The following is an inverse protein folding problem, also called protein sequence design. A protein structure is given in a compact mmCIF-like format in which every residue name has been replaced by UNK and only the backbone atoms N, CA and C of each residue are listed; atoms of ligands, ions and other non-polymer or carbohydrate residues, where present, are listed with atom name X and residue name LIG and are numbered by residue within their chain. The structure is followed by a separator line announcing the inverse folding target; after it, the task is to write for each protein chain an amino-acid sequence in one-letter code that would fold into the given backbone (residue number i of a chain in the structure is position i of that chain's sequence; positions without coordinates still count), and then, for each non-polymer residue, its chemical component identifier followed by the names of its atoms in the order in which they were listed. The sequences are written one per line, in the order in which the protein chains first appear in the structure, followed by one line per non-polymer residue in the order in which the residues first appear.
data_IF_997035638005
#
_entry.id   IF_997035638005
#
_cell.length_a   1.000
_cell.length_b   1.000
_cell.length_c   1.000
_cell.angle_alpha   90.00
_cell.angle_beta   90.00
_cell.angle_gamma   90.00
#
_symmetry.space_group_name_H-M   'P 1'
#
loop_
_entity.id
_entity.type
_entity.pdbx_description
1 polymer ?
#
# COMPACT_ATOMS: atom_id res chain seq x y z
N UNK A 1 -0.86 0.51 -11.82
CA UNK A 1 -1.47 1.78 -10.99
C UNK A 1 -2.37 1.65 -11.18
N UNK A 2 -3.22 0.90 -9.61
CA UNK A 2 -4.76 0.76 -9.21
C UNK A 2 -5.31 1.76 -8.72
N UNK A 3 -6.25 2.78 -8.87
CA UNK A 3 -6.85 3.62 -8.02
C UNK A 3 -7.90 2.65 -7.56
N UNK A 4 -7.76 2.53 -6.04
CA UNK A 4 -9.17 2.09 -5.11
C UNK A 4 -9.89 3.25 -4.44
N UNK A 5 -11.30 2.92 -3.99
CA UNK A 5 -11.73 3.96 -3.86
C UNK A 5 -12.93 3.41 -2.61
N UNK A 6 -13.02 1.97 -2.87
CA UNK A 6 -14.33 1.57 -2.03
C UNK A 6 -13.22 0.49 -1.56
N UNK A 7 -14.09 -0.13 -0.11
CA UNK A 7 -13.17 -1.72 -0.21
C UNK A 7 -13.59 -2.45 -0.65
N UNK A 8 -14.95 -2.70 -1.45
CA UNK A 8 -14.75 -3.88 -2.13
C UNK A 8 -13.92 -3.11 -3.59
N UNK A 9 -13.61 -2.30 -3.97
CA UNK A 9 -12.25 -2.49 -5.01
C UNK A 9 -10.49 -3.23 -4.89
N UNK A 10 -10.84 -2.51 -2.85
CA UNK A 10 -9.44 -2.80 -2.20
C UNK A 10 -9.13 -4.50 -2.21
N UNK A 11 -10.42 -5.19 -1.55
CA UNK A 11 -10.27 -6.77 -2.05
C UNK A 11 -10.29 -7.27 -3.01
N UNK A 12 -10.61 -6.98 -4.19
CA UNK A 12 -10.33 -7.22 -5.63
C UNK A 12 -9.07 -6.95 -6.03
N UNK A 13 -8.31 -6.07 -5.79
CA UNK A 13 -7.30 -5.62 -5.89
C UNK A 13 -5.95 -6.99 -5.30
N UNK A 14 -6.47 -7.00 -3.88
CA UNK A 14 -5.82 -7.99 -2.89
C UNK A 14 -6.24 -9.53 -3.04
N UNK A 15 -7.23 -9.62 -4.30
CA UNK A 15 -7.56 -10.86 -4.95
C UNK A 15 -6.26 -11.47 -6.27
N UNK A 16 -6.00 -10.13 -6.73
CA UNK A 16 -6.05 -9.95 -8.22
C UNK A 16 -4.12 -10.14 -7.89
N UNK A 17 -3.48 -9.58 -7.10
CA UNK A 17 -1.90 -9.20 -6.62
C UNK A 17 -1.55 -9.91 -5.09
N UNK A 18 -0.29 -10.60 -5.56
CA UNK A 18 0.62 -10.98 -4.17
C UNK A 18 1.39 -9.68 -3.82
N UNK A 19 1.98 -8.91 -4.64
CA UNK A 19 2.99 -7.86 -4.02
C UNK A 19 2.22 -6.87 -4.32
N UNK A 20 1.73 -5.85 -3.67
CA UNK A 20 1.04 -4.52 -3.49
C UNK A 20 1.76 -3.35 -2.83
N UNK A 21 1.81 -2.24 -3.29
CA UNK A 21 2.14 -0.78 -2.51
C UNK A 21 0.81 0.18 -2.56
N UNK A 22 0.41 0.40 -1.59
CA UNK A 22 -0.98 1.24 -1.13
C UNK A 22 0.15 2.70 -0.85
N UNK A 23 -0.62 3.75 -1.66
CA UNK A 23 0.05 5.28 -1.81
C UNK A 23 -1.17 6.07 -1.40
N UNK A 24 -1.03 7.13 -0.61
CA UNK A 24 -1.98 8.03 -0.82
C UNK A 24 -1.72 9.17 -1.90
N UNK A 25 -3.08 9.64 -2.57
CA UNK A 25 -2.95 10.94 -3.37
C UNK A 25 -2.40 12.20 -2.50
N UNK A 26 -1.40 12.60 -2.93
CA UNK A 26 -0.89 14.02 -2.20
C UNK A 26 0.17 13.49 -0.81
N UNK A 27 0.91 11.94 -0.96
CA UNK A 27 1.50 11.79 -0.35
C UNK A 27 3.26 11.97 -0.05
N UNK A 28 3.83 13.21 0.19
CA UNK A 28 5.05 13.16 -0.02
C UNK A 28 6.11 11.67 -0.02
N UNK A 29 6.22 11.35 1.65
CA UNK A 29 7.02 9.97 2.19
C UNK A 29 6.35 8.76 1.32
N UNK A 30 5.59 8.90 0.31
CA UNK A 30 5.11 7.63 -0.68
C UNK A 30 5.37 7.87 -1.96
N UNK A 31 5.82 9.24 -2.33
CA UNK A 31 6.74 9.81 -2.88
C UNK A 31 8.52 9.64 -3.11
N UNK A 32 8.80 9.62 -1.65
CA UNK A 32 10.01 9.23 -1.34
C UNK A 32 10.22 7.75 -1.32
N UNK A 33 9.59 7.35 -0.63
CA UNK A 33 9.46 5.76 -0.50
C UNK A 33 9.16 4.57 -1.98
N UNK A 34 8.65 5.49 -2.70
CA UNK A 34 8.61 4.88 -4.13
C UNK A 34 9.58 4.77 -5.23
N UNK A 35 10.62 6.23 -5.14
CA UNK A 35 11.89 6.81 -5.69
C UNK A 35 13.00 6.33 -5.19
N UNK A 36 13.73 5.78 -3.32
CA UNK A 36 14.09 5.32 -2.84
C UNK A 36 14.08 3.77 -2.75
N UNK A 37 13.34 3.07 -3.24
CA UNK A 37 13.01 1.48 -2.88
C UNK A 37 12.76 1.28 -4.64
N UNK A 38 12.76 2.25 -5.20
CA UNK A 38 12.62 1.83 -6.87
C UNK A 38 13.43 0.46 -7.60
N UNK A 39 14.18 0.15 -6.98
CA UNK A 39 14.80 -1.24 -7.26
C UNK A 39 14.19 -2.78 -6.77
N UNK A 40 13.60 -2.33 -5.29
CA UNK A 40 12.81 -3.31 -4.60
C UNK A 40 11.58 -3.57 -5.22
N UNK A 41 10.92 -2.67 -5.34
CA UNK A 41 9.48 -2.46 -6.07
C UNK A 41 9.60 -3.09 -7.24
N UNK A 42 10.19 -3.60 -7.61
CA UNK A 42 10.31 -4.29 -9.16
C UNK A 42 9.42 -5.76 -9.11
N UNK A 43 8.18 -5.69 -10.08
CA UNK A 43 7.15 -6.57 -9.65
C UNK A 43 5.49 -6.50 -8.68
N UNK A 44 6.06 -5.10 -7.70
CA UNK A 44 4.70 -4.93 -6.79
C UNK A 44 3.78 -4.05 -7.67
N UNK A 45 3.00 -4.24 -7.55
CA UNK A 45 1.70 -3.28 -7.86
C UNK A 45 1.78 -1.68 -7.48
N UNK A 46 1.23 -1.44 -7.70
CA UNK A 46 0.80 0.09 -7.17
C UNK A 46 -0.41 0.58 -6.94
N UNK A 47 -1.07 1.18 -5.64
CA UNK A 47 -2.40 1.03 -5.81
C UNK A 47 -2.19 2.35 -5.17
N UNK A 48 -3.53 3.92 -5.85
CA UNK A 48 -3.50 4.86 -5.49
C UNK A 48 -4.53 4.76 -4.33
N UNK A 49 -4.98 5.38 -3.43
CA UNK A 49 -5.85 5.83 -2.14
C UNK A 49 -5.96 7.69 -2.66
N UNK A 50 -7.08 7.84 -2.88
CA UNK A 50 -7.56 8.75 -3.01
C UNK A 50 -7.77 9.74 -1.96
N UNK A 51 -8.15 10.65 -1.64
CA UNK A 51 -8.44 11.57 -0.20
C UNK A 51 -9.76 11.49 -0.03
N UNK A 52 -10.82 11.01 -0.98
CA UNK A 52 -11.98 10.53 -0.74
C UNK A 52 -11.95 8.93 -1.16
N UNK A 53 -12.09 8.21 0.00
CA UNK A 53 -12.21 6.92 0.44
C UNK A 53 -13.20 6.48 1.16
N UNK A 54 -14.10 5.23 1.07
CA UNK A 54 -15.34 5.34 1.50
C UNK A 54 -15.08 5.01 3.25
N UNK A 55 -16.44 5.21 3.80
CA UNK A 55 -15.77 4.81 5.53
C UNK A 55 -15.56 3.05 5.50
N UNK A 56 -16.37 2.21 4.56
CA UNK A 56 -15.79 0.78 5.05
C UNK A 56 -14.73 0.58 4.69
N UNK A 57 -13.61 1.50 3.63
CA UNK A 57 -12.30 0.78 3.39
C UNK A 57 -11.58 1.46 4.62
N UNK A 58 -12.33 2.94 5.04
CA UNK A 58 -10.96 3.05 6.51
C UNK A 58 -11.40 2.34 7.57
N UNK A 59 -12.31 2.10 8.24
CA UNK A 59 -12.85 1.34 8.71
C UNK A 59 -12.12 0.02 9.05
N UNK A 60 -12.19 -0.30 7.72
CA UNK A 60 -11.45 -1.93 7.27
C UNK A 60 -9.74 -1.88 7.51
N UNK A 61 -8.90 -1.02 7.31
CA UNK A 61 -7.65 -0.29 7.96
C UNK A 61 -7.84 -0.21 9.23
N UNK A 62 -8.94 0.71 10.02
CA UNK A 62 -8.56 0.90 11.52
C UNK A 62 -8.27 -0.76 12.09
N UNK A 63 -9.67 -1.73 11.71
CA UNK A 63 -9.86 -3.36 11.92
C UNK A 63 -8.56 -4.10 12.23
N UNK A 64 -7.69 -3.95 10.94
CA UNK A 64 -6.62 -4.41 10.62
C UNK A 64 -4.89 -3.46 11.50
N UNK A 65 -5.68 -2.66 11.92
CA UNK A 65 -3.98 -2.14 12.67
C UNK A 65 -3.78 -1.24 11.82
N UNK A 66 -4.20 -0.61 10.88
CA UNK A 66 -3.01 0.25 9.93
C UNK A 66 -3.99 1.73 9.99
N UNK A 67 -2.75 2.88 10.36
CA UNK A 67 -2.99 3.82 11.03
C UNK A 67 -2.21 5.47 10.22
N UNK A 68 -1.70 4.42 8.90
CA UNK A 68 -1.05 5.56 8.39
C UNK A 68 -0.33 4.76 6.26
N UNK A 69 0.05 5.26 5.80
CA UNK A 69 0.45 5.18 4.25
C UNK A 69 1.87 5.70 4.17
N UNK A 70 2.84 5.02 3.36
CA UNK A 70 2.33 3.86 2.80
C UNK A 70 2.35 2.51 3.23
N UNK A 71 1.42 1.86 2.68
CA UNK A 71 1.25 0.06 3.19
C UNK A 71 2.09 -0.65 1.95
N UNK A 72 2.23 -1.56 2.52
CA UNK A 72 3.04 -2.85 1.25
C UNK A 72 2.73 -3.65 2.00
N UNK A 73 1.98 -4.82 0.73
CA UNK A 73 1.55 -6.26 1.00
C UNK A 73 1.94 -7.04 0.46
N UNK A 74 2.44 -8.53 0.86
CA UNK A 74 2.95 -9.26 0.33
C UNK A 74 2.06 -10.40 0.91
N UNK A 75 1.75 -11.41 0.06
CA UNK A 75 0.83 -12.61 0.44
C UNK A 75 -0.16 -12.15 1.44
N UNK A 76 -0.82 -11.16 0.99
CA UNK A 76 -1.97 -10.78 2.15
C UNK A 76 -1.80 -9.97 3.22
N UNK A 77 -0.40 -10.31 4.01
CA UNK A 77 0.21 -10.02 4.90
C UNK A 77 0.65 -8.09 4.98
N UNK A 78 -0.09 -7.36 5.58
CA UNK A 78 -0.15 -5.96 5.50
C UNK A 78 1.28 -5.44 6.32
N UNK A 79 1.78 -4.94 6.20
CA UNK A 79 3.03 -3.55 6.75
C UNK A 79 2.79 -2.31 6.23
N UNK A 80 2.68 -1.15 7.49
CA UNK A 80 2.66 -0.26 7.62
C UNK A 80 3.97 0.37 8.40
N UNK A 81 3.93 1.60 8.43
CA UNK A 81 5.35 2.04 9.51
C UNK A 81 5.73 3.14 8.82
N UNK A 82 7.33 3.70 9.17
CA UNK A 82 8.46 4.52 8.45
C UNK A 82 8.95 3.75 7.28
N UNK A 83 9.01 4.78 6.32
CA UNK A 83 9.49 3.94 4.83
C UNK A 83 10.90 3.67 5.01
N UNK A 84 11.62 4.13 5.95
CA UNK A 84 13.07 2.73 5.80
C UNK A 84 12.89 1.35 6.25
N UNK A 85 12.00 1.31 7.43
CA UNK A 85 11.21 -0.26 7.49
C UNK A 85 10.56 -0.79 6.55
N UNK A 86 9.34 -0.21 5.87
CA UNK A 86 9.10 -1.00 4.72
C UNK A 86 9.88 -1.02 3.59
N UNK A 87 10.98 -0.36 3.64
CA UNK A 87 11.99 -0.92 2.49
C UNK A 87 12.81 -1.39 3.24
N UNK A 88 13.18 -2.12 4.08
CA UNK A 88 13.51 -3.31 4.59
C UNK A 88 12.98 -4.29 4.07
N UNK A 89 11.52 -4.17 4.35
CA UNK A 89 10.34 -5.19 3.62
C UNK A 89 10.19 -5.64 2.37
N UNK A 90 10.25 -4.68 1.77
CA UNK A 90 10.36 -4.70 -0.05
C UNK A 90 11.81 -5.04 -0.18
N UNK A 91 12.49 -4.95 -0.11
CA UNK A 91 14.21 -5.31 -0.43
C UNK A 91 14.44 -6.62 0.27
N UNK A 92 13.66 -7.14 1.48
CA UNK A 92 13.82 -8.46 1.71
C UNK A 92 13.03 -9.80 1.62
N UNK A 93 12.57 -9.24 0.64
CA UNK A 93 10.88 -9.90 0.00
C UNK A 93 11.62 -10.14 -1.51
N UNK A 94 12.49 -10.41 -2.13
CA UNK A 94 12.96 -10.15 -3.11
C UNK A 94 13.44 -12.23 -3.51
#
# INVERSE_FOLDING_TARGET
MHIVKSLQDYLSVLNRFRRIVVIGENCADCHVFLKRYSRCLEGFEIVLLPVNIDDDLLDFFFSIGILGIPIVIIDGKHFWGDINHLGEVVCSSQ
#
